data_IF_600769641112
#
_entry.id   IF_600769641112
#
_cell.length_a   1.000
_cell.length_b   1.000
_cell.length_c   1.000
_cell.angle_alpha   90.00
_cell.angle_beta   90.00
_cell.angle_gamma   90.00
#
_symmetry.space_group_name_H-M   'P 1'
#
loop_
_entity.id
_entity.type
_entity.pdbx_description
1 polymer ?
#
# COMPACT_ATOMS: atom_id res chain seq x y z
N UNK A 1 3.06 17.82 -13.93
CA UNK A 1 2.60 17.16 -13.12
C UNK A 1 3.55 16.25 -12.63
N UNK A 2 3.92 15.71 -11.64
CA UNK A 2 4.96 14.68 -10.76
C UNK A 2 4.26 13.96 -9.87
N UNK A 3 4.16 12.58 -10.19
CA UNK A 3 3.43 11.64 -9.31
C UNK A 3 5.15 11.06 -8.25
N UNK A 4 6.01 12.00 -8.23
CA UNK A 4 6.47 11.62 -6.83
C UNK A 4 7.10 13.00 -6.27
N UNK A 5 7.71 12.58 -4.92
CA UNK A 5 7.63 13.61 -3.61
C UNK A 5 9.21 12.70 -2.85
N UNK A 6 10.37 13.64 -3.50
CA UNK A 6 10.96 12.50 -2.52
C UNK A 6 11.67 10.97 -3.21
N UNK A 7 11.58 10.12 -2.23
CA UNK A 7 11.28 8.70 -2.32
C UNK A 7 10.15 8.07 -3.01
N UNK A 8 9.04 8.56 -2.30
CA UNK A 8 7.86 8.28 -2.52
C UNK A 8 6.98 9.04 -4.31
N UNK A 9 6.33 7.48 -4.50
CA UNK A 9 5.64 7.98 -5.88
C UNK A 9 4.24 7.48 -5.84
N UNK A 10 3.27 8.56 -6.06
CA UNK A 10 1.93 8.10 -6.36
C UNK A 10 1.65 7.20 -7.40
N UNK A 11 0.33 6.38 -7.14
CA UNK A 11 -0.10 5.71 -7.93
C UNK A 11 -1.23 5.29 -7.94
N UNK A 12 -2.28 5.78 -9.27
CA UNK A 12 -3.78 6.13 -8.87
C UNK A 12 -3.95 5.40 -10.23
N UNK A 13 -4.59 4.31 -9.93
CA UNK A 13 -5.53 3.97 -11.25
C UNK A 13 -6.74 3.92 -11.10
N UNK A 14 -7.86 4.03 -12.26
CA UNK A 14 -9.44 4.13 -12.65
C UNK A 14 -9.95 2.90 -13.14
N UNK A 15 -10.45 2.17 -12.59
CA UNK A 15 -10.83 0.97 -14.07
C UNK A 15 -12.45 0.89 -13.99
N UNK A 16 -12.84 0.70 -15.16
CA UNK A 16 -14.52 0.33 -15.15
C UNK A 16 -14.63 -1.03 -14.67
N UNK A 17 -15.72 -1.22 -13.31
CA UNK A 17 -15.91 -2.54 -12.93
C UNK A 17 -17.03 -2.82 -13.83
N UNK A 18 -16.89 -3.89 -14.76
CA UNK A 18 -18.01 -4.55 -15.67
C UNK A 18 -19.22 -5.32 -14.84
N UNK A 19 -18.66 -6.53 -13.58
CA UNK A 19 -20.02 -6.73 -12.93
C UNK A 19 -19.37 -7.32 -11.88
N UNK A 20 -20.07 -8.05 -10.35
CA UNK A 20 -19.74 -8.50 -9.59
C UNK A 20 -18.96 -7.26 -8.45
N UNK A 21 -19.96 -6.20 -8.41
CA UNK A 21 -19.40 -5.13 -7.44
C UNK A 21 -19.67 -5.68 -6.12
N UNK A 22 -20.57 -6.17 -5.95
CA UNK A 22 -20.87 -6.81 -4.29
C UNK A 22 -19.64 -7.77 -4.11
N UNK A 23 -19.51 -8.23 -4.75
CA UNK A 23 -18.44 -9.81 -4.63
C UNK A 23 -16.96 -8.98 -4.52
N UNK A 24 -16.55 -7.94 -5.33
CA UNK A 24 -15.23 -7.11 -5.13
C UNK A 24 -15.82 -6.48 -3.67
N UNK A 25 -16.50 -5.75 -3.34
CA UNK A 25 -16.70 -4.89 -1.83
C UNK A 25 -16.48 -5.97 -0.86
N UNK A 26 -17.28 -7.04 -1.11
CA UNK A 26 -17.12 -7.83 0.70
C UNK A 26 -15.74 -8.62 0.08
N UNK A 27 -15.21 -9.05 -0.77
CA UNK A 27 -13.83 -9.19 -0.82
C UNK A 27 -12.85 -8.28 -0.02
N UNK A 28 -12.80 -7.11 -0.35
CA UNK A 28 -11.98 -6.06 0.16
C UNK A 28 -12.52 -5.83 1.64
N UNK A 29 -13.68 -5.70 2.20
CA UNK A 29 -14.15 -5.92 3.29
C UNK A 29 -13.23 -7.21 4.56
N UNK A 30 -13.45 -7.95 4.14
CA UNK A 30 -12.70 -9.39 4.56
C UNK A 30 -11.85 -9.00 4.58
N UNK A 31 -10.79 -8.71 3.91
CA UNK A 31 -9.09 -8.52 3.41
C UNK A 31 -8.52 -8.41 4.84
N UNK A 32 -7.52 -9.21 5.38
CA UNK A 32 -7.19 -8.48 6.60
C UNK A 32 -6.48 -7.12 6.46
N UNK A 33 -6.40 -6.14 7.77
CA UNK A 33 -5.84 -5.37 7.94
C UNK A 33 -4.26 -5.28 8.90
N UNK A 34 -3.78 -4.34 9.06
CA UNK A 34 -2.31 -4.10 9.29
C UNK A 34 -1.63 -5.24 8.65
N UNK A 35 -0.26 -5.83 9.81
CA UNK A 35 0.72 -6.80 9.48
C UNK A 35 -0.24 -8.03 9.12
N UNK A 36 -1.07 -8.72 9.12
CA UNK A 36 -1.93 -9.97 8.69
C UNK A 36 -2.76 -9.72 6.82
N UNK A 37 -2.53 -8.02 6.65
CA UNK A 37 -2.76 -8.01 5.30
C UNK A 37 -2.02 -8.63 4.52
N UNK A 38 -2.12 -9.36 3.29
CA UNK A 38 -1.56 -9.65 2.07
C UNK A 38 -0.38 -8.57 1.22
N UNK A 39 -0.84 -7.34 1.59
CA UNK A 39 -0.27 -6.31 1.17
C UNK A 39 1.14 -6.02 2.17
N UNK A 40 1.20 -6.27 2.90
CA UNK A 40 2.02 -6.07 3.87
C UNK A 40 3.62 -6.97 4.12
N UNK A 41 3.67 -7.79 2.94
CA UNK A 41 4.26 -8.49 2.06
C UNK A 41 4.78 -7.28 1.29
N UNK A 42 4.30 -6.89 1.01
CA UNK A 42 5.41 -5.51 -0.32
C UNK A 42 6.30 -4.60 0.70
N UNK A 43 7.52 -4.93 0.37
CA UNK A 43 8.35 -3.72 1.27
C UNK A 43 8.78 -2.25 0.54
N UNK A 44 8.10 -2.10 0.11
CA UNK A 44 8.03 -0.36 -0.88
C UNK A 44 6.46 0.47 -0.09
N UNK A 45 5.50 -0.53 0.11
CA UNK A 45 4.24 -0.41 0.01
C UNK A 45 3.94 0.90 1.62
N UNK A 46 3.50 2.19 1.42
CA UNK A 46 3.41 2.84 2.70
C UNK A 46 2.02 2.92 2.61
N UNK A 47 1.23 2.75 1.91
CA UNK A 47 -0.40 2.36 2.05
C UNK A 47 -1.29 2.23 0.72
N UNK A 48 -1.95 1.75 0.79
CA UNK A 48 -2.96 1.55 -0.55
C UNK A 48 -4.43 1.33 -0.32
N UNK A 49 -5.75 1.79 -0.92
CA UNK A 49 -6.78 1.59 -0.67
C UNK A 49 -7.80 1.58 -2.01
N UNK A 50 -8.48 0.79 -1.82
CA UNK A 50 -9.24 0.29 -2.94
C UNK A 50 -10.80 1.19 -2.59
N UNK A 51 -11.52 2.24 -3.72
CA UNK A 51 -12.67 2.32 -3.51
C UNK A 51 -13.46 1.79 -4.58
N UNK A 52 -14.89 1.17 -4.34
CA UNK A 52 -15.92 1.46 -5.71
C UNK A 52 -16.79 2.21 -5.40
N UNK A 53 -16.94 3.04 -6.68
CA UNK A 53 -17.47 4.25 -6.82
C UNK A 53 -18.73 3.61 -7.78
N UNK A 54 -20.00 3.78 -8.08
CA UNK A 54 -21.23 3.54 -7.83
C UNK A 54 -21.87 4.72 -8.40
N UNK A 55 -21.51 6.03 -7.55
CA UNK A 55 -22.11 7.08 -7.68
C UNK A 55 -21.48 8.25 -7.01
N UNK A 56 -21.83 9.26 -7.81
CA UNK A 56 -20.68 10.71 -7.21
C UNK A 56 -21.71 11.51 -6.04
N UNK A 57 -20.84 12.05 -5.51
CA UNK A 57 -21.61 13.06 -4.22
C UNK A 57 -22.49 13.85 -5.04
N UNK A 58 -23.77 13.71 -4.17
CA UNK A 58 -24.77 14.31 -5.01
C UNK A 58 -24.57 16.03 -5.06
N UNK A 59 -24.58 16.59 -6.04
CA UNK A 59 -24.22 17.71 -6.11
C UNK A 59 -26.48 18.08 -6.26
N UNK A 60 -26.66 19.02 -5.23
CA UNK A 60 -28.26 19.28 -5.44
C UNK A 60 -29.09 19.45 -6.68
N UNK A 61 -30.10 19.01 -7.06
CA UNK A 61 -30.97 18.01 -6.30
C UNK A 61 -30.80 16.55 -6.47
N UNK A 62 -30.39 15.74 -7.47
CA UNK A 62 -30.22 14.49 -7.51
C UNK A 62 -29.16 13.66 -7.32
N UNK A 63 -28.63 12.75 -6.95
CA UNK A 63 -27.87 12.09 -7.12
C UNK A 63 -27.35 11.35 -8.27
N UNK A 64 -25.99 11.84 -8.89
CA UNK A 64 -25.50 11.51 -9.94
C UNK A 64 -25.32 9.95 -9.99
N UNK A 65 -25.73 9.10 -10.36
CA UNK A 65 -25.36 7.41 -10.48
C UNK A 65 -24.65 7.24 -11.48
N UNK A 66 -23.57 6.69 -11.54
CA UNK A 66 -23.01 6.38 -12.79
C UNK A 66 -23.83 4.92 -13.30
N UNK A 67 -23.57 4.99 -14.72
CA UNK A 67 -24.31 4.06 -15.82
C UNK A 67 -23.20 2.92 -15.22
N UNK A 68 -22.25 2.85 -15.17
CA UNK A 68 -21.47 1.73 -14.62
C UNK A 68 -20.44 2.03 -13.30
N UNK A 69 -20.33 0.94 -12.56
CA UNK A 69 -19.08 1.45 -11.49
C UNK A 69 -18.00 1.10 -12.03
N UNK A 70 -17.03 2.30 -11.20
CA UNK A 70 -15.36 1.81 -11.25
C UNK A 70 -14.85 1.42 -9.79
N UNK A 71 -13.81 0.95 -10.71
CA UNK A 71 -12.63 0.30 -9.06
C UNK A 71 -11.91 1.62 -8.72
N UNK A 72 -11.78 2.56 -8.02
CA UNK A 72 -10.43 3.27 -7.77
C UNK A 72 -9.63 2.43 -6.79
N UNK A 73 -8.27 2.31 -7.64
CA UNK A 73 -6.68 2.07 -6.66
C UNK A 73 -6.08 3.49 -6.56
N UNK A 74 -5.67 3.32 -4.81
CA UNK A 74 -4.32 4.47 -4.74
C UNK A 74 -3.48 3.91 -3.97
N UNK A 75 -2.19 4.21 -4.04
CA UNK A 75 -0.99 3.76 -3.25
C UNK A 75 0.31 4.96 -3.75
N UNK A 76 0.47 4.77 -2.04
CA UNK A 76 1.98 5.56 -2.45
C UNK A 76 3.27 4.27 -1.85
N UNK A 77 3.93 4.26 -2.81
CA UNK A 77 4.80 3.62 -2.71
C UNK A 77 6.56 4.41 -2.88
N UNK A 78 7.40 3.16 -2.49
CA UNK A 78 9.20 3.87 -2.85
C UNK A 78 9.52 3.69 -4.48
N UNK A 79 10.08 4.54 -4.75
CA UNK A 79 10.85 4.37 -5.68
C UNK A 79 10.14 4.17 -7.37
N UNK A 80 10.05 3.25 -7.88
CA UNK A 80 9.41 3.49 -9.01
C UNK A 80 8.21 2.59 -9.33
N UNK A 81 6.81 3.20 -10.48
CA UNK A 81 5.48 2.73 -10.11
C UNK A 81 5.12 1.36 -10.93
N UNK A 82 6.38 1.71 -11.81
CA UNK A 82 6.72 0.16 -12.77
C UNK A 82 6.92 -1.18 -11.85
N UNK A 83 8.04 -0.73 -11.29
CA UNK A 83 8.44 -1.77 -10.70
C UNK A 83 7.76 -2.23 -9.37
N UNK A 84 6.89 -1.11 -8.48
CA UNK A 84 5.72 -1.90 -7.50
C UNK A 84 4.90 -2.23 -8.20
N UNK A 85 4.14 -1.88 -9.28
CA UNK A 85 3.20 -2.66 -10.31
C UNK A 85 3.36 -4.19 -10.33
N UNK A 86 4.58 -4.27 -10.86
CA UNK A 86 4.70 -5.66 -11.18
C UNK A 86 5.23 -6.31 -9.85
N UNK A 87 5.98 -6.19 -8.95
CA UNK A 87 6.12 -6.82 -7.80
C UNK A 87 4.73 -7.46 -7.47
N UNK A 88 3.39 -6.37 -7.15
CA UNK A 88 2.30 -6.41 -7.18
C UNK A 88 1.85 -7.36 -7.37
N UNK A 89 2.32 -7.81 -9.31
CA UNK A 89 1.14 -9.03 -9.74
C UNK A 89 2.51 -9.94 -9.56
N UNK A 90 3.53 -9.85 -9.02
CA UNK A 90 4.23 -11.27 -8.77
C UNK A 90 3.75 -12.02 -7.66
N UNK A 91 3.34 -10.84 -6.45
CA UNK A 91 3.40 -11.79 -4.75
C UNK A 91 1.79 -11.51 -4.45
N UNK A 92 1.18 -11.39 -5.42
CA UNK A 92 -0.53 -10.94 -5.21
C UNK A 92 -1.67 -11.40 -6.22
N UNK A 93 -0.97 -12.39 -6.71
CA UNK A 93 -2.21 -12.65 -8.03
C UNK A 93 -3.34 -13.41 -7.56
N UNK A 94 -4.19 -14.16 -6.40
CA UNK A 94 -5.06 -14.69 -5.92
C UNK A 94 -5.53 -13.41 -5.48
N UNK A 95 -5.24 -12.68 -4.80
CA UNK A 95 -6.02 -10.70 -4.28
C UNK A 95 -6.48 -10.24 -5.69
N UNK A 96 -5.35 -10.13 -6.67
CA UNK A 96 -5.57 -9.37 -7.70
C UNK A 96 -6.77 -9.73 -8.23
N UNK A 97 -6.85 -11.53 -8.69
CA UNK A 97 -7.68 -11.68 -9.74
C UNK A 97 -9.28 -11.54 -8.50
N UNK A 98 -9.25 -11.81 -7.85
CA UNK A 98 -10.32 -11.23 -7.01
C UNK A 98 -10.82 -10.05 -6.78
N UNK A 99 -9.95 -9.28 -7.19
CA UNK A 99 -10.18 -7.21 -7.09
C UNK A 99 -10.18 -7.11 -8.50
N UNK A 100 -9.60 -7.09 -9.41
CA UNK A 100 -9.33 -6.99 -10.99
C UNK A 100 -10.48 -7.52 -11.04
N UNK A 101 -10.59 -8.67 -11.20
CA UNK A 101 -10.64 -9.74 -12.35
C UNK A 101 -11.90 -9.51 -12.74
N UNK A 102 -12.74 -8.47 -12.34
CA UNK A 102 -13.96 -8.40 -13.42
C UNK A 102 -14.02 -6.57 -13.51
N UNK A 103 -12.61 -6.43 -13.59
CA UNK A 103 -12.72 -4.95 -14.49
C UNK A 103 -12.17 -5.18 -16.24
N UNK A 104 -12.76 -3.93 -16.79
CA UNK A 104 -12.44 -3.69 -18.09
C UNK A 104 -10.88 -4.11 -18.68
N UNK A 105 -11.19 -5.44 -19.55
CA UNK A 105 -9.68 -5.73 -20.03
C UNK A 105 -8.61 -6.14 -19.23
N UNK A 106 -9.25 -6.72 -17.99
CA UNK A 106 -8.20 -7.02 -16.99
C UNK A 106 -7.35 -8.35 -17.76
N UNK A 107 -6.16 -8.61 -17.75
CA UNK A 107 -5.33 -9.62 -18.05
C UNK A 107 -4.88 -10.76 -17.57
N UNK A 108 -5.79 -10.89 -16.09
CA UNK A 108 -5.29 -11.77 -15.37
C UNK A 108 -3.93 -11.72 -14.55
N UNK A 109 -3.78 -11.82 -13.20
CA UNK A 109 -2.17 -11.58 -12.21
C UNK A 109 -1.30 -12.82 -12.73
N UNK A 110 -1.89 -13.85 -13.63
CA UNK A 110 -1.00 -14.66 -14.59
C UNK A 110 0.54 -14.36 -14.97
N UNK A 111 0.74 -13.21 -16.05
CA UNK A 111 1.46 -12.39 -16.57
C UNK A 111 1.79 -10.98 -15.79
N UNK A 112 2.58 -10.88 -14.89
CA UNK A 112 2.79 -10.26 -14.15
C UNK A 112 3.02 -8.67 -15.23
N UNK A 113 3.97 -8.94 -16.43
CA UNK A 113 4.37 -7.44 -17.46
C UNK A 113 2.72 -7.22 -18.07
N UNK A 114 1.82 -8.27 -18.25
CA UNK A 114 0.48 -7.79 -18.88
C UNK A 114 -0.29 -6.94 -17.84
N UNK A 115 -0.16 -7.32 -16.60
CA UNK A 115 -0.64 -6.75 -15.62
C UNK A 115 -0.46 -5.64 -15.16
N UNK A 116 1.05 -5.53 -15.33
CA UNK A 116 1.75 -4.38 -15.26
C UNK A 116 1.43 -3.12 -16.25
N UNK A 117 1.56 -3.64 -17.14
CA UNK A 117 1.04 -2.97 -18.82
C UNK A 117 -0.16 -2.29 -18.06
N UNK A 118 -1.23 -3.11 -18.28
CA UNK A 118 -2.88 -2.98 -18.33
C UNK A 118 -3.30 -1.62 -16.64
N UNK A 119 -2.15 -2.15 -15.37
CA UNK A 119 -1.93 -1.32 -14.46
C UNK A 119 -1.94 0.13 -14.71
N UNK A 120 -0.93 0.27 -15.38
CA UNK A 120 -0.24 2.12 -15.97
C UNK A 120 -0.78 2.46 -16.78
N UNK A 121 -1.64 1.53 -17.61
CA UNK A 121 -2.62 2.23 -18.80
C UNK A 121 -3.59 2.78 -18.30
N UNK A 122 -4.41 2.71 -16.80
CA UNK A 122 -5.27 3.11 -16.38
C UNK A 122 -5.43 3.69 -15.22
N UNK A 123 -3.48 4.80 -15.34
CA UNK A 123 -3.09 5.56 -14.14
C UNK A 123 -3.48 6.76 -14.61
N UNK A 124 -4.05 7.62 -13.41
CA UNK A 124 -4.49 8.79 -13.65
C UNK A 124 -3.40 9.65 -12.82
N UNK A 125 -2.61 10.46 -13.94
CA UNK A 125 -0.89 11.23 -13.32
C UNK A 125 -2.09 12.13 -12.27
N UNK A 126 -0.89 12.55 -11.11
CA UNK A 126 -1.38 13.05 -10.18
C UNK A 126 -1.49 14.38 -10.31
N UNK A 127 -2.17 15.46 -9.73
CA UNK A 127 -2.51 16.80 -10.10
C UNK A 127 -0.84 17.70 -9.10
N UNK A 128 -1.28 16.88 -7.77
CA UNK A 128 -0.38 17.54 -6.78
C UNK A 128 -0.17 16.31 -6.05
N UNK A 129 0.96 15.78 -5.24
CA UNK A 129 1.39 15.01 -4.46
C UNK A 129 2.48 15.42 -3.44
N UNK A 130 2.39 15.10 -2.12
CA UNK A 130 3.42 15.35 -0.97
C UNK A 130 3.58 14.23 -0.54
N UNK A 131 4.80 13.82 -0.21
CA UNK A 131 4.93 13.29 1.08
C UNK A 131 5.62 14.03 2.21
N UNK A 132 5.24 13.71 3.31
CA UNK A 132 5.55 15.06 4.62
C UNK A 132 7.16 14.45 4.84
N UNK A 133 7.53 12.85 4.70
CA UNK A 133 8.60 12.30 5.55
C UNK A 133 9.20 11.76 3.68
N UNK A 134 9.31 12.52 2.55
CA UNK A 134 9.80 11.93 1.06
C UNK A 134 11.14 11.76 1.20
N UNK A 135 11.87 11.63 2.48
CA UNK A 135 13.34 10.91 2.24
C UNK A 135 13.38 9.75 2.89
N UNK A 136 12.31 9.22 3.95
CA UNK A 136 12.37 7.92 4.52
C UNK A 136 12.02 6.69 3.92
N UNK A 137 11.93 5.71 3.46
CA UNK A 137 11.63 4.45 2.92
C UNK A 137 10.89 3.74 3.81
N UNK A 138 9.86 2.60 3.58
CA UNK A 138 9.09 2.23 4.44
C UNK A 138 10.11 1.16 5.03
N UNK A 139 11.23 1.03 4.04
CA UNK A 139 12.24 -0.05 5.13
C UNK A 139 13.51 1.02 6.81
N UNK A 140 12.75 2.11 6.29
CA UNK A 140 13.46 3.24 6.86
C UNK A 140 12.35 3.42 8.43
N UNK A 141 11.41 3.09 7.72
CA UNK A 141 10.33 3.52 8.96
C UNK A 141 10.12 1.82 9.54
N UNK A 142 10.52 0.93 9.10
CA UNK A 142 10.43 -0.57 9.93
C UNK A 142 11.35 -0.50 10.65
N UNK A 143 13.03 -0.08 10.39
CA UNK A 143 14.23 -0.38 11.30
C UNK A 143 13.61 0.55 12.50
N UNK A 144 13.34 1.67 12.02
CA UNK A 144 13.12 2.71 12.71
C UNK A 144 12.49 2.19 14.71
N UNK A 145 10.80 1.61 13.89
CA UNK A 145 10.02 1.61 14.76
C UNK A 145 10.98 0.06 15.55
N UNK A 146 11.41 -0.83 15.03
CA UNK A 146 12.23 -2.03 15.45
C UNK A 146 13.76 -1.35 16.36
N UNK A 147 14.39 -0.97 15.82
CA UNK A 147 15.53 0.35 16.98
C UNK A 147 14.39 0.36 18.33
N UNK A 148 13.16 1.57 18.44
CA UNK A 148 12.61 1.94 19.38
C UNK A 148 12.01 0.61 20.35
N UNK A 149 11.54 -0.20 19.51
CA UNK A 149 11.31 -1.65 20.49
C UNK A 149 12.37 -2.08 21.00
N UNK A 150 13.83 -2.27 20.64
CA UNK A 150 15.14 -2.90 21.24
C UNK A 150 15.22 -1.66 22.02
N UNK A 151 15.19 -0.46 22.30
CA UNK A 151 15.43 0.39 23.05
C UNK A 151 14.92 0.95 24.30
N UNK A 152 13.32 0.56 24.02
CA UNK A 152 12.22 0.46 24.95
C UNK A 152 12.40 -0.64 25.91
N UNK A 153 12.50 -2.07 24.98
CA UNK A 153 12.67 -2.93 25.77
C UNK A 153 14.08 -3.15 26.57
N UNK A 154 15.11 -2.77 25.99
CA UNK A 154 16.69 -2.47 27.22
C UNK A 154 16.03 -1.59 28.14
N UNK A 155 15.64 -0.70 27.93
CA UNK A 155 15.11 0.31 29.13
C UNK A 155 14.36 0.12 30.40
N UNK A 156 13.28 -0.64 30.08
CA UNK A 156 12.51 -1.68 30.99
C UNK A 156 13.24 -2.63 32.00
N UNK A 157 14.33 -3.60 31.15
CA UNK A 157 15.35 -4.12 32.01
C UNK A 157 16.04 -3.82 32.75
N UNK A 158 16.83 -2.52 31.95
CA UNK A 158 17.57 -1.86 32.95
C UNK A 158 17.45 -1.19 34.06
N UNK A 159 16.34 -0.55 34.06
CA UNK A 159 15.83 -0.91 35.59
C UNK A 159 15.63 -1.26 36.24
N UNK A 160 15.92 -2.77 36.36
CA UNK A 160 16.25 -3.79 37.28
C UNK A 160 17.35 -4.17 37.36
N UNK A 161 18.43 -3.26 36.89
CA UNK A 161 19.72 -4.01 36.99
C UNK A 161 21.09 -2.67 37.63
N UNK A 162 21.70 -3.24 38.67
CA UNK A 162 22.98 -2.40 39.34
C UNK A 162 23.18 -1.25 38.32
N UNK A 163 23.99 -0.39 38.41
CA UNK A 163 24.74 0.31 37.96
C UNK A 163 26.17 0.28 36.81
N UNK A 164 26.70 -1.14 37.52
CA UNK A 164 27.90 -1.69 36.87
C UNK A 164 27.02 -2.79 35.79
N UNK A 165 26.05 -3.45 36.30
CA UNK A 165 25.63 -4.30 34.87
C UNK A 165 24.53 -3.95 34.15
N UNK A 166 24.18 -2.76 34.41
CA UNK A 166 23.75 -1.42 32.93
C UNK A 166 24.55 -1.42 31.56
N UNK A 167 25.91 -1.06 31.86
CA UNK A 167 26.52 -0.93 30.65
C UNK A 167 27.35 -1.69 30.04
N UNK A 168 27.60 -3.19 30.92
CA UNK A 168 27.62 -4.63 30.03
C UNK A 168 26.50 -4.86 29.34
N UNK A 169 24.77 -4.71 29.89
CA UNK A 169 23.57 -5.11 29.53
C UNK A 169 23.66 -3.92 27.83
N UNK A 170 23.68 -2.92 28.39
CA UNK A 170 23.98 -1.93 26.90
C UNK A 170 25.05 -2.09 25.91
N UNK A 171 25.99 -2.79 25.93
CA UNK A 171 27.20 -2.82 24.98
C UNK A 171 26.24 -4.86 24.53
N UNK A 172 25.88 -5.80 25.37
CA UNK A 172 25.37 -6.43 24.81
C UNK A 172 24.20 -6.24 23.84
N UNK A 173 23.71 -5.26 24.11
CA UNK A 173 22.38 -4.80 23.22
C UNK A 173 22.01 -3.98 22.24
N UNK A 174 23.16 -3.56 22.10
CA UNK A 174 24.20 -2.74 20.91
C UNK A 174 25.01 -2.58 20.85
N UNK A 175 25.58 -3.70 20.18
CA UNK A 175 26.85 -4.10 19.24
C UNK A 175 27.30 -3.00 18.41
N UNK A 176 28.43 -2.27 18.55
CA UNK A 176 29.22 -1.45 17.14
C UNK A 176 29.10 -1.97 16.26
#
# INVERSE_FOLDING_TARGET
MSDKSGQATALTAFNRLESGREDVERYLRDLPRGPESPLARLPRLHFARWVVIDRLPPDPPEPDELDQPYLLFTACVDGDARAFARELGEQLRPELDSIWGRCAGYPGAGDAAAFTDWLLDHHVPTSFFVAAYGKSTVQDVRNSLAAREQVLGFALRAQKLAPAQRLDAFKAAFPA
#
